data_IF_791933671765
#
_entry.id   IF_791933671765
#
_cell.length_a   1.000
_cell.length_b   1.000
_cell.length_c   1.000
_cell.angle_alpha   90.00
_cell.angle_beta   90.00
_cell.angle_gamma   90.00
#
_symmetry.space_group_name_H-M   'P 1'
#
loop_
_entity.id
_entity.type
_entity.pdbx_description
1 polymer ?
#
# COMPACT_ATOMS: atom_id res chain seq x y z
N UNK A 1 4.84 -5.17 14.99
CA UNK A 1 5.27 -3.15 14.89
C UNK A 1 6.60 -2.32 14.24
N UNK A 2 7.29 -2.23 14.99
CA UNK A 2 8.52 -1.45 14.38
C UNK A 2 8.96 -2.03 13.11
N UNK A 3 9.03 -2.68 12.45
CA UNK A 3 9.25 -3.37 10.98
C UNK A 3 8.22 -2.75 10.21
N UNK A 4 7.17 -2.70 10.15
CA UNK A 4 6.11 -1.99 9.62
C UNK A 4 6.50 -0.36 9.20
N UNK A 5 6.24 0.15 10.44
CA UNK A 5 6.56 1.94 10.50
C UNK A 5 8.32 2.25 10.29
N UNK A 6 9.05 0.88 10.34
CA UNK A 6 10.58 1.42 10.29
C UNK A 6 11.16 1.29 8.87
N UNK A 7 9.91 0.59 7.68
CA UNK A 7 10.71 0.14 6.56
C UNK A 7 9.29 0.59 5.27
N UNK A 8 8.17 0.25 5.78
CA UNK A 8 7.22 1.07 4.83
C UNK A 8 6.84 2.24 4.74
N UNK A 9 6.99 2.97 6.30
CA UNK A 9 6.69 4.75 6.38
C UNK A 9 7.80 5.22 5.21
N UNK A 10 9.00 4.40 5.60
CA UNK A 10 9.96 5.66 4.64
C UNK A 10 10.36 5.10 3.12
N UNK A 11 9.70 3.62 2.94
CA UNK A 11 9.56 3.27 1.57
C UNK A 11 8.15 4.81 0.61
N UNK A 12 7.39 4.47 1.26
CA UNK A 12 6.26 5.67 0.95
C UNK A 12 6.62 7.06 0.60
N UNK A 13 7.65 7.78 1.90
CA UNK A 13 8.00 8.83 2.40
C UNK A 13 9.11 9.01 1.18
N UNK A 14 9.93 7.90 0.85
CA UNK A 14 10.41 8.40 -0.54
C UNK A 14 9.96 8.26 -1.68
N UNK A 15 9.44 7.55 -2.27
CA UNK A 15 8.56 7.28 -3.34
C UNK A 15 7.96 8.51 -3.85
N UNK A 16 7.00 9.28 -2.52
CA UNK A 16 6.77 10.55 -2.25
C UNK A 16 7.47 12.00 -2.97
N UNK A 17 8.93 11.48 -2.24
CA UNK A 17 9.59 12.43 -2.77
C UNK A 17 9.93 12.60 -3.85
N UNK A 18 10.44 11.18 -4.68
CA UNK A 18 10.70 10.94 -5.79
C UNK A 18 9.79 11.39 -6.92
N UNK A 19 8.54 11.52 -6.69
CA UNK A 19 7.25 12.01 -6.99
C UNK A 19 7.32 13.17 -6.87
N UNK A 20 7.81 13.90 -5.93
CA UNK A 20 7.66 15.70 -6.09
C UNK A 20 8.98 16.20 -6.81
N UNK A 21 10.28 16.05 -6.52
CA UNK A 21 11.74 16.14 -7.40
C UNK A 21 11.37 15.90 -8.80
N UNK A 22 11.02 15.01 -8.95
CA UNK A 22 11.11 14.50 -10.57
C UNK A 22 9.79 15.09 -11.32
N UNK A 23 8.86 15.20 -10.58
CA UNK A 23 7.52 15.55 -11.62
C UNK A 23 6.76 16.62 -11.09
N UNK A 24 7.58 17.65 -10.75
CA UNK A 24 7.12 18.85 -10.55
C UNK A 24 5.78 19.06 -10.27
N UNK A 25 4.80 18.35 -9.26
CA UNK A 25 3.61 18.59 -9.02
C UNK A 25 3.14 20.06 -8.88
N UNK A 26 1.77 20.52 -9.05
CA UNK A 26 1.33 21.46 -8.87
C UNK A 26 0.92 22.01 -7.08
N UNK A 27 1.50 23.07 -6.93
CA UNK A 27 1.69 23.41 -5.30
C UNK A 27 0.76 22.66 -4.15
N UNK A 28 -0.68 22.64 -5.18
CA UNK A 28 -2.36 22.19 -4.06
C UNK A 28 -1.62 20.53 -4.21
N UNK A 29 -1.67 20.05 -5.28
CA UNK A 29 -1.05 18.30 -4.78
C UNK A 29 -0.11 18.24 -3.95
N UNK A 30 0.93 18.85 -4.03
CA UNK A 30 2.20 18.66 -3.09
C UNK A 30 1.60 18.96 -1.69
N UNK A 31 1.16 19.88 -1.19
CA UNK A 31 0.49 20.21 0.10
C UNK A 31 -0.32 19.11 0.24
N UNK A 32 -1.28 18.72 -0.18
CA UNK A 32 -1.94 17.79 -0.18
C UNK A 32 -1.47 16.74 0.36
N UNK A 33 -0.74 16.23 -0.28
CA UNK A 33 0.54 14.91 -0.30
C UNK A 33 1.37 14.89 0.82
N UNK A 34 2.05 16.06 1.35
CA UNK A 34 2.29 15.97 2.57
C UNK A 34 1.31 15.95 3.85
N UNK A 35 -0.18 16.58 3.73
CA UNK A 35 -0.96 16.70 4.51
C UNK A 35 -1.39 15.13 4.74
N UNK A 36 -1.89 14.65 3.91
CA UNK A 36 -1.87 12.94 3.88
C UNK A 36 -0.96 11.94 4.59
N UNK A 37 0.38 12.15 4.31
CA UNK A 37 1.47 11.58 4.83
C UNK A 37 1.91 12.30 6.16
N UNK A 38 1.72 13.43 6.48
CA UNK A 38 1.59 13.58 8.05
C UNK A 38 0.49 13.19 8.81
N UNK A 39 -0.66 13.44 8.56
CA UNK A 39 -1.79 12.33 9.02
C UNK A 39 -1.46 11.31 9.14
N UNK A 40 -1.02 10.60 8.39
CA UNK A 40 -0.95 8.97 7.89
C UNK A 40 0.23 8.55 9.28
N UNK A 41 1.25 8.87 9.22
CA UNK A 41 2.29 9.18 10.18
C UNK A 41 1.65 9.10 11.84
N UNK A 42 0.85 10.34 12.23
CA UNK A 42 0.58 10.96 13.43
C UNK A 42 -0.47 9.58 13.82
N UNK A 43 -1.70 9.15 12.98
CA UNK A 43 -2.37 8.29 13.51
C UNK A 43 -1.35 6.69 13.33
N UNK A 44 0.09 6.09 12.67
CA UNK A 44 0.33 4.72 12.57
C UNK A 44 1.18 5.36 14.36
N UNK A 45 1.47 6.52 14.47
CA UNK A 45 2.11 7.45 15.97
C UNK A 45 1.22 6.47 17.01
N UNK A 46 0.24 7.21 16.90
CA UNK A 46 -1.25 7.36 17.90
C UNK A 46 -1.15 5.64 17.79
N UNK A 47 -1.75 5.19 16.70
CA UNK A 47 -2.10 3.62 17.49
C UNK A 47 -0.59 2.56 18.07
N UNK A 48 0.05 2.85 17.35
CA UNK A 48 1.44 2.49 18.34
C UNK A 48 1.37 2.74 19.66
N UNK A 49 1.68 3.94 19.72
CA UNK A 49 1.52 4.64 21.52
C UNK A 49 0.59 3.70 22.16
N UNK A 50 -0.73 3.46 21.55
CA UNK A 50 -1.62 3.12 22.05
C UNK A 50 -1.84 1.21 22.25
N UNK A 51 -1.05 0.77 21.44
CA UNK A 51 -0.96 -0.68 21.13
C UNK A 51 -0.42 -1.26 22.78
N UNK A 52 0.23 -1.34 23.53
CA UNK A 52 0.15 -1.81 24.83
C UNK A 52 -1.04 -1.61 25.93
N UNK A 53 -1.90 -0.49 25.53
CA UNK A 53 -2.96 -0.01 26.21
C UNK A 53 -4.24 -1.51 26.18
N UNK A 54 -4.06 -1.69 24.57
CA UNK A 54 -5.38 -2.08 23.94
C UNK A 54 -4.41 -4.26 23.44
N UNK A 55 -3.56 -4.45 24.74
CA UNK A 55 -3.01 -5.72 24.45
C UNK A 55 -3.95 -7.12 24.41
N UNK A 56 -5.23 -7.57 24.49
CA UNK A 56 -6.39 -8.24 24.12
C UNK A 56 -6.94 -7.97 22.40
N UNK A 57 -6.67 -6.91 22.09
CA UNK A 57 -6.88 -6.11 20.50
C UNK A 57 -6.08 -5.73 19.73
N UNK A 58 -4.57 -6.10 20.45
CA UNK A 58 -3.74 -6.34 19.48
C UNK A 58 -3.81 -6.66 17.97
N UNK A 59 -4.38 -7.96 17.55
CA UNK A 59 -4.56 -8.69 16.22
C UNK A 59 -5.70 -7.31 15.74
N UNK A 60 -6.69 -7.24 16.18
CA UNK A 60 -7.27 -6.31 15.26
C UNK A 60 -6.83 -5.05 15.35
N UNK A 61 -6.10 -4.34 16.05
CA UNK A 61 -5.10 -2.97 15.58
C UNK A 61 -4.57 -2.82 14.18
N UNK A 62 -3.32 -4.14 14.31
CA UNK A 62 -2.39 -4.82 12.74
C UNK A 62 -3.46 -4.56 11.89
N UNK A 63 -4.78 -5.43 11.50
CA UNK A 63 -5.59 -5.21 10.81
C UNK A 63 -5.81 -3.88 10.46
N UNK A 64 -6.38 -3.00 11.27
CA UNK A 64 -7.20 -1.74 11.34
C UNK A 64 -5.97 -0.91 10.40
N UNK A 65 -4.81 -1.37 10.82
CA UNK A 65 -3.37 -0.69 10.17
C UNK A 65 -2.95 -0.80 9.15
N UNK A 66 -2.88 -2.08 8.63
CA UNK A 66 -3.31 -2.17 7.17
C UNK A 66 -4.42 -1.51 6.05
N UNK A 67 -5.45 -1.90 6.89
CA UNK A 67 -6.38 -1.22 6.41
C UNK A 67 -6.33 0.51 5.64
N UNK A 68 -5.90 0.94 6.93
CA UNK A 68 -5.77 2.61 7.27
C UNK A 68 -4.47 3.00 5.94
N UNK A 69 -3.48 2.35 6.41
CA UNK A 69 -2.28 2.35 5.04
C UNK A 69 -2.62 1.68 3.76
N UNK A 70 -3.47 1.29 3.64
CA UNK A 70 -4.17 1.10 1.67
C UNK A 70 -5.03 2.30 1.62
N UNK A 71 -6.26 2.79 2.54
CA UNK A 71 -6.89 3.79 2.57
C UNK A 71 -6.03 4.88 2.12
N UNK A 72 -4.74 5.16 2.72
CA UNK A 72 -3.69 6.48 2.21
C UNK A 72 -2.91 6.31 1.18
N UNK A 73 -2.87 4.83 0.82
CA UNK A 73 -2.11 4.41 -0.27
C UNK A 73 -3.07 4.74 -1.68
N UNK A 74 -4.48 4.40 -1.42
CA UNK A 74 -5.14 4.72 -2.72
C UNK A 74 -5.38 6.39 -2.50
N UNK A 75 -5.80 6.99 -1.84
CA UNK A 75 -5.83 9.04 -1.81
C UNK A 75 -4.20 8.95 -2.07
N UNK A 76 -3.03 8.70 -2.11
CA UNK A 76 -1.77 9.27 -2.74
C UNK A 76 -1.96 8.83 -4.06
N UNK A 77 -2.24 7.76 -4.40
CA UNK A 77 -2.05 7.10 -5.67
C UNK A 77 -3.23 8.21 -6.72
N UNK A 78 -4.27 7.92 -6.45
CA UNK A 78 -4.93 9.10 -6.76
C UNK A 78 -4.34 10.10 -7.19
N UNK A 79 -4.06 11.11 -6.02
CA UNK A 79 -3.45 12.25 -5.70
C UNK A 79 -2.09 12.65 -7.12
N UNK A 80 -1.11 11.50 -6.85
CA UNK A 80 0.29 11.64 -7.54
C UNK A 80 0.22 10.49 -9.02
N UNK A 81 -0.72 9.47 -9.11
CA UNK A 81 -0.60 8.86 -10.33
C UNK A 81 -0.29 9.64 -11.37
N UNK A 82 -0.98 10.76 -11.72
CA UNK A 82 -0.78 11.75 -12.58
C UNK A 82 0.88 12.03 -13.00
N UNK A 83 1.64 12.22 -11.99
CA UNK A 83 2.65 13.13 -11.82
C UNK A 83 4.10 11.51 -12.17
N UNK A 84 3.78 10.62 -10.99
CA UNK A 84 4.75 9.32 -11.03
C UNK A 84 4.67 8.31 -11.72
N UNK A 85 4.58 7.74 -12.20
CA UNK A 85 4.48 6.25 -13.04
C UNK A 85 4.54 4.81 -12.30
N UNK A 86 5.46 4.76 -11.07
CA UNK A 86 5.69 3.72 -9.75
C UNK A 86 5.01 4.15 -8.92
N UNK A 87 3.78 5.36 -8.58
CA UNK A 87 3.31 5.25 -7.69
C UNK A 87 2.21 4.09 -7.32
N UNK A 88 2.02 3.05 -8.29
CA UNK A 88 1.10 1.73 -7.85
C UNK A 88 1.63 0.95 -6.89
N UNK A 89 2.69 1.08 -6.95
CA UNK A 89 3.85 0.23 -5.88
C UNK A 89 3.60 0.69 -4.57
N UNK A 90 2.67 1.62 -4.17
CA UNK A 90 1.84 2.00 -2.57
C UNK A 90 0.86 0.52 -2.62
N UNK A 91 0.34 0.21 -3.29
CA UNK A 91 -0.02 -0.68 -2.85
C UNK A 91 0.36 -2.47 -2.93
N UNK A 92 1.48 -2.17 -3.17
CA UNK A 92 2.50 -3.42 -2.33
C UNK A 92 2.64 -3.26 -1.17
N UNK A 93 2.59 -2.39 -0.21
CA UNK A 93 2.90 -2.00 1.29
C UNK A 93 1.65 -2.75 2.46
N UNK A 94 0.72 -2.53 2.17
CA UNK A 94 -0.20 -2.64 3.24
C UNK A 94 -0.41 -4.51 2.55
N UNK A 95 -0.44 -5.05 1.45
CA UNK A 95 -0.03 -7.04 1.40
C UNK A 95 0.84 -7.18 1.85
N UNK A 96 1.75 -6.78 1.62
CA UNK A 96 3.15 -7.07 1.90
C UNK A 96 3.47 -7.17 3.58
N UNK A 97 2.76 -6.11 3.77
CA UNK A 97 2.60 -6.24 5.74
C UNK A 97 1.72 -6.80 6.48
N UNK A 98 0.37 -7.10 5.69
CA UNK A 98 0.14 -8.73 6.15
C UNK A 98 0.13 -9.62 6.47
N UNK A 99 1.49 -10.20 5.09
CA UNK A 99 2.22 -10.89 5.47
C UNK A 99 2.73 -11.28 6.58
N UNK A 100 2.87 -10.48 7.14
CA UNK A 100 4.03 -10.71 8.79
C UNK A 100 3.48 -10.73 9.87
N UNK A 101 1.64 -10.48 9.78
CA UNK A 101 1.22 -10.58 11.03
C UNK A 101 -0.14 -11.03 10.63
N UNK A 102 -0.54 -11.43 9.21
CA UNK A 102 -2.01 -12.59 9.10
C UNK A 102 -1.94 -13.45 8.33
N UNK A 103 -2.75 -14.37 8.32
CA UNK A 103 -2.83 -16.07 7.87
C UNK A 103 -2.48 -16.07 6.52
N UNK A 104 -2.01 -16.60 5.31
CA UNK A 104 -1.76 -16.71 4.12
C UNK A 104 -3.28 -16.35 3.21
N UNK A 105 -4.68 -16.55 3.16
CA UNK A 105 -5.64 -16.39 2.78
C UNK A 105 -6.00 -15.10 3.42
N UNK A 106 -5.54 -14.18 4.49
CA UNK A 106 -5.81 -13.11 4.21
C UNK A 106 -4.66 -12.44 3.49
N UNK A 107 -4.16 -12.67 3.63
CA UNK A 107 -2.86 -11.92 2.70
C UNK A 107 -3.57 -11.78 1.40
N UNK A 108 -3.79 -12.74 0.50
CA UNK A 108 -4.37 -12.81 -0.66
C UNK A 108 -5.73 -12.34 -0.60
N UNK A 109 -6.76 -12.06 0.11
CA UNK A 109 -7.61 -11.09 0.13
C UNK A 109 -6.94 -9.76 0.13
N UNK A 110 -5.91 -9.07 1.02
CA UNK A 110 -5.81 -7.94 1.30
C UNK A 110 -5.01 -7.76 -0.24
N UNK A 111 -4.40 -8.73 -0.91
CA UNK A 111 -3.66 -8.12 -2.00
C UNK A 111 -4.73 -8.03 -3.02
N UNK A 112 -5.54 -9.03 -3.04
CA UNK A 112 -6.99 -8.62 -4.37
C UNK A 112 -7.64 -7.49 -4.04
N UNK A 113 -7.43 -6.85 -2.76
CA UNK A 113 -8.52 -5.85 -2.62
C UNK A 113 -8.09 -4.51 -2.84
N UNK A 114 -6.75 -4.71 -2.58
CA UNK A 114 -5.37 -3.52 -3.20
C UNK A 114 -5.29 -3.72 -4.42
N UNK A 115 -5.17 -4.66 -5.13
CA UNK A 115 -5.07 -4.75 -6.94
C UNK A 115 -6.28 -3.86 -7.39
N UNK A 116 -7.76 -4.67 -6.67
CA UNK A 116 -9.02 -3.73 -7.11
C UNK A 116 -9.35 -2.48 -6.79
N UNK A 117 -8.57 -1.94 -5.96
CA UNK A 117 -8.12 -0.36 -5.31
C UNK A 117 -7.81 -0.19 -6.51
N UNK A 118 -6.95 -0.43 -7.03
CA UNK A 118 -5.75 -0.01 -8.20
C UNK A 118 -6.26 0.28 -9.24
N UNK A 119 -6.91 -1.00 -10.14
CA UNK A 119 -7.97 -1.10 -11.21
C UNK A 119 -9.11 -0.20 -11.16
N UNK A 120 -9.47 0.25 -10.27
CA UNK A 120 -10.88 0.91 -9.84
C UNK A 120 -10.20 2.33 -9.96
N UNK A 121 -9.27 2.86 -9.01
CA UNK A 121 -8.60 4.21 -9.24
C UNK A 121 -7.98 4.41 -11.07
N UNK A 122 -7.53 3.21 -11.78
CA UNK A 122 -6.87 3.69 -13.00
C UNK A 122 -8.68 3.58 -13.77
N UNK A 123 -9.65 3.20 -13.33
CA UNK A 123 -11.09 3.47 -13.98
C UNK A 123 -11.18 4.49 -13.99
N UNK A 124 -11.67 4.55 -12.63
CA UNK A 124 -12.26 5.89 -12.82
C UNK A 124 -11.31 7.78 -12.97
N UNK A 125 -10.18 7.40 -13.12
CA UNK A 125 -9.11 8.22 -13.74
C UNK A 125 -9.15 8.30 -14.79
N UNK A 126 -9.74 7.10 -15.76
CA UNK A 126 -9.63 7.00 -17.29
C UNK A 126 -10.99 7.72 -17.63
N UNK A 127 -11.86 7.46 -16.68
CA UNK A 127 -13.11 8.54 -17.28
C UNK A 127 -13.40 9.82 -17.22
N UNK A 128 -12.81 10.31 -15.71
CA UNK A 128 -12.89 11.67 -15.89
C UNK A 128 -11.51 12.67 -16.40
N UNK A 129 -10.87 11.56 -17.29
CA UNK A 129 -9.30 12.61 -17.66
C UNK A 129 -9.08 12.19 -19.19
N UNK A 130 -10.07 10.75 -19.62
CA UNK A 130 -9.31 10.58 -20.52
C UNK A 130 -10.63 10.73 -21.72
N UNK A 131 -10.52 10.93 -23.19
CA UNK A 131 -11.28 11.09 -24.02
C UNK A 131 -12.46 10.38 -24.53
N UNK A 132 -13.39 9.95 -23.42
CA UNK A 132 -14.51 9.40 -23.26
C UNK A 132 -14.81 8.22 -23.65
N UNK A 133 -13.69 7.19 -23.93
CA UNK A 133 -13.75 5.68 -23.90
C UNK A 133 -13.74 5.08 -22.89
N UNK A 134 -12.70 4.90 -22.13
CA UNK A 134 -12.78 4.38 -20.66
C UNK A 134 -11.46 3.86 -21.00
N UNK A 135 -10.66 2.48 -20.01
CA UNK A 135 -9.31 2.18 -20.00
C UNK A 135 -8.94 1.93 -21.90
N UNK A 136 -8.06 2.96 -22.56
CA UNK A 136 -7.87 1.88 -23.79
C UNK A 136 -6.57 0.85 -23.06
N UNK A 137 -6.70 -0.05 -24.34
CA UNK A 137 -6.24 -1.46 -24.06
C UNK A 137 -4.70 -1.42 -24.03
N UNK A 138 -4.27 -0.48 -23.87
CA UNK A 138 -2.73 -0.18 -23.35
C UNK A 138 -2.28 -0.48 -21.93
N UNK A 139 -3.39 1.00 -21.20
CA UNK A 139 -3.94 1.05 -19.63
C UNK A 139 -4.45 -0.46 -19.05
N UNK A 140 -5.41 -1.10 -19.79
CA UNK A 140 -5.38 -2.32 -19.16
C UNK A 140 -4.44 -2.99 -19.15
N UNK A 141 -3.51 -3.14 -19.77
CA UNK A 141 -2.37 -4.53 -20.03
C UNK A 141 -1.36 -3.85 -18.56
N UNK A 142 -1.30 -2.59 -18.63
CA UNK A 142 -0.37 -2.36 -17.28
C UNK A 142 -0.97 -2.34 -16.23
N UNK A 143 -2.46 -1.94 -16.03
CA UNK A 143 -3.17 -1.81 -14.68
C UNK A 143 -3.12 -3.42 -14.51
N UNK A 144 -3.52 -4.51 -15.42
CA UNK A 144 -3.93 -5.87 -15.15
C UNK A 144 -2.72 -6.65 -14.71
N UNK A 145 -1.16 -6.00 -15.21
CA UNK A 145 0.31 -6.67 -15.27
C UNK A 145 0.57 -6.39 -13.62
N UNK A 146 0.17 -5.30 -13.04
CA UNK A 146 0.49 -4.73 -12.59
C UNK A 146 -0.55 -5.11 -11.09
N UNK A 147 -1.72 -5.64 -10.98
CA UNK A 147 -2.89 -6.30 -10.07
C UNK A 147 -2.05 -7.25 -10.23
N UNK A 148 -1.38 -8.11 -11.06
CA UNK A 148 -1.52 -9.78 -11.34
C UNK A 148 -0.11 -9.94 -9.83
N UNK A 149 1.27 -8.88 -10.30
CA UNK A 149 2.10 -9.07 -9.67
C UNK A 149 2.26 -8.38 -8.32
N UNK A 150 1.10 -7.41 -7.81
CA UNK A 150 0.64 -6.68 -6.78
C UNK A 150 0.24 -8.75 -5.91
N UNK A 151 -0.68 -9.46 -6.22
CA UNK A 151 -1.31 -10.17 -6.00
C UNK A 151 -0.27 -11.48 -5.52
N UNK A 152 0.91 -11.92 -6.70
CA UNK A 152 2.08 -13.06 -6.78
C UNK A 152 3.18 -12.21 -5.84
N UNK A 153 3.20 -11.17 -5.63
CA UNK A 153 4.72 -10.88 -4.68
C UNK A 153 3.84 -10.82 -3.30
N UNK A 154 3.12 -10.28 -2.71
CA UNK A 154 2.15 -10.60 -1.72
C UNK A 154 1.88 -11.89 -1.22
N UNK A 155 1.83 -12.75 -1.96
CA UNK A 155 1.51 -14.20 -1.71
C UNK A 155 3.28 -14.76 -1.70
N UNK A 156 4.33 -14.60 -1.92
CA UNK A 156 5.67 -15.35 -2.22
C UNK A 156 5.79 -14.20 -1.01
N UNK A 157 6.18 -13.51 -0.30
CA UNK A 157 6.29 -12.70 0.82
C UNK A 157 5.92 -13.28 1.91
N UNK A 158 4.24 -13.89 1.65
CA UNK A 158 3.46 -14.61 2.77
C UNK A 158 4.44 -16.18 3.18
N UNK A 159 4.54 -16.54 2.19
CA UNK A 159 5.46 -18.30 1.91
C UNK A 159 6.92 -17.89 2.23
N UNK A 160 8.10 -16.72 1.84
CA UNK A 160 8.79 -17.12 2.79
C UNK A 160 9.09 -16.40 4.48
N UNK A 161 7.94 -15.77 4.90
CA UNK A 161 7.59 -15.27 6.33
C UNK A 161 7.34 -16.93 6.99
N UNK A 162 6.19 -17.40 6.24
CA UNK A 162 5.99 -19.24 6.59
C UNK A 162 7.73 -19.83 6.82
N UNK A 163 8.23 -19.80 5.81
CA UNK A 163 9.32 -20.69 5.26
C UNK A 163 10.44 -20.22 6.61
N UNK A 164 10.56 -18.99 7.07
CA UNK A 164 11.29 -17.83 7.71
C UNK A 164 11.16 -19.13 9.20
N UNK A 165 9.92 -18.74 9.84
CA UNK A 165 9.44 -19.81 10.90
C UNK A 165 9.76 -20.86 11.02
N UNK A 166 9.89 -21.91 9.99
CA UNK A 166 9.67 -23.26 9.54
C UNK A 166 11.64 -23.70 10.03
N UNK A 167 12.35 -22.89 8.89
CA UNK A 167 13.59 -22.62 9.16
C UNK A 167 14.37 -22.92 10.61
N UNK A 168 13.65 -21.52 11.54
CA UNK A 168 13.95 -21.08 12.76
C UNK A 168 13.68 -22.18 13.75
N UNK A 169 12.57 -22.91 13.63
CA UNK A 169 11.97 -24.04 14.48
C UNK A 169 12.64 -25.60 14.61
N UNK A 170 12.97 -25.73 12.98
CA UNK A 170 14.08 -27.15 12.54
C UNK A 170 15.39 -26.66 13.34
N UNK A 171 16.16 -25.44 13.72
CA UNK A 171 17.31 -25.40 14.46
C UNK A 171 16.86 -25.45 16.06
N UNK A 172 15.88 -25.66 16.44
CA UNK A 172 15.71 -26.04 18.04
C UNK A 172 15.40 -27.64 17.72
#
# INVERSE_FOLDING_TARGET
MHILNYYFTPFAVILILFAIFFSEPEKQVTYLSFGVLAAAFFANWWLGRNTYKFLRWSRHIRALTVWMNMAVSGALFYLLSPYWSPMWLLFLTAPAASAMYMKKWQVFLTALFSSGIMIALYYVRSLAYGEGGGMGAQLWGMAVTQAVFIIFFSMFTAAMAEMVVKVRDSMR
#
